data_IF_746487587411
#
_entry.id   IF_746487587411
#
_cell.length_a   1.000
_cell.length_b   1.000
_cell.length_c   1.000
_cell.angle_alpha   90.00
_cell.angle_beta   90.00
_cell.angle_gamma   90.00
#
_symmetry.space_group_name_H-M   'P 1'
#
loop_
_entity.id
_entity.type
_entity.pdbx_description
1 polymer ?
#
# COMPACT_ATOMS: atom_id res chain seq x y z
N UNK A 1 16.25 31.67 46.55
CA UNK A 1 15.91 30.92 45.90
C UNK A 1 16.30 29.87 45.05
N UNK A 2 15.90 28.20 46.16
CA UNK A 2 16.30 27.21 45.61
C UNK A 2 15.85 26.19 44.79
N UNK A 3 16.36 26.16 43.89
CA UNK A 3 15.75 25.17 42.94
C UNK A 3 14.97 23.94 43.33
N UNK A 4 13.84 23.79 43.49
CA UNK A 4 12.91 22.27 43.80
C UNK A 4 13.38 21.20 42.73
N UNK A 5 13.81 20.32 43.82
CA UNK A 5 14.86 19.23 43.01
C UNK A 5 13.52 18.65 41.62
N UNK A 6 14.79 18.70 40.60
CA UNK A 6 14.19 17.78 39.33
C UNK A 6 13.84 16.40 39.84
N UNK A 7 12.88 15.89 39.82
CA UNK A 7 12.48 14.41 40.89
C UNK A 7 12.63 13.76 39.09
N UNK A 8 14.01 12.99 39.78
CA UNK A 8 14.36 12.00 38.84
C UNK A 8 13.25 10.93 38.51
N UNK A 9 12.32 10.55 39.75
CA UNK A 9 11.35 9.45 39.22
C UNK A 9 10.50 9.87 37.85
N UNK A 10 9.91 11.62 38.00
CA UNK A 10 9.16 11.81 36.84
C UNK A 10 9.98 11.75 35.19
N UNK A 11 11.37 11.98 35.51
CA UNK A 11 12.19 11.54 34.13
C UNK A 11 11.92 10.07 33.83
N UNK A 12 12.28 9.39 34.81
CA UNK A 12 12.16 7.79 34.34
C UNK A 12 11.05 7.64 34.07
N UNK A 13 9.72 7.85 35.07
CA UNK A 13 8.47 7.44 34.14
C UNK A 13 8.14 7.86 32.97
N UNK A 14 9.12 8.94 32.50
CA UNK A 14 7.97 9.65 31.05
C UNK A 14 9.45 8.64 30.26
N UNK A 15 10.23 8.88 30.17
CA UNK A 15 11.01 7.72 29.44
C UNK A 15 10.36 6.55 29.44
N UNK A 16 9.94 5.56 30.17
CA UNK A 16 9.71 4.44 30.02
C UNK A 16 8.49 4.47 29.24
N UNK A 17 7.13 5.57 29.53
CA UNK A 17 6.44 5.97 28.75
C UNK A 17 6.60 5.66 27.43
N UNK A 18 7.35 6.69 26.96
CA UNK A 18 8.03 7.17 25.58
C UNK A 18 8.72 5.60 24.83
N UNK A 19 9.63 4.82 25.40
CA UNK A 19 9.95 3.59 25.09
C UNK A 19 8.92 2.61 24.61
N UNK A 20 7.79 2.45 25.71
CA UNK A 20 6.58 1.37 25.54
C UNK A 20 6.20 1.85 24.30
N UNK A 21 5.75 2.92 24.17
CA UNK A 21 4.86 3.52 22.99
C UNK A 21 5.53 3.64 21.70
N UNK A 22 6.64 3.37 21.78
CA UNK A 22 7.88 3.41 20.59
C UNK A 22 7.58 1.82 19.85
N UNK A 23 7.84 0.82 21.19
CA UNK A 23 7.80 -0.62 20.42
C UNK A 23 6.25 -1.07 19.91
N UNK A 24 5.48 -0.12 20.20
CA UNK A 24 4.03 -0.66 19.59
C UNK A 24 4.08 -0.02 18.45
N UNK A 25 5.02 0.89 17.86
CA UNK A 25 4.71 0.99 16.18
C UNK A 25 5.31 0.06 15.60
N UNK A 26 4.41 -1.19 14.81
CA UNK A 26 5.12 -1.96 13.97
C UNK A 26 4.96 -1.60 12.81
N UNK A 27 5.42 -1.28 11.79
CA UNK A 27 5.82 -1.08 10.57
C UNK A 27 5.62 -2.03 9.95
N UNK A 28 4.77 -1.73 8.62
CA UNK A 28 4.33 -2.86 7.70
C UNK A 28 5.34 -3.24 6.72
N UNK A 29 5.86 -4.50 6.65
CA UNK A 29 6.78 -4.53 5.93
C UNK A 29 6.48 -4.37 4.53
N UNK A 30 7.33 -4.72 3.78
CA UNK A 30 7.20 -4.05 2.52
C UNK A 30 6.02 -5.37 1.54
N UNK A 31 5.89 -6.36 2.07
CA UNK A 31 4.74 -6.84 1.22
C UNK A 31 3.78 -6.74 1.94
N UNK A 32 3.26 -6.70 2.85
CA UNK A 32 1.92 -5.92 3.62
C UNK A 32 1.55 -4.42 2.94
N UNK A 33 2.73 -3.83 2.87
CA UNK A 33 2.13 -2.71 2.33
C UNK A 33 1.64 -2.67 1.12
N UNK A 34 2.58 -3.76 0.01
CA UNK A 34 2.65 -3.84 -1.19
C UNK A 34 0.44 -4.21 -1.24
N UNK A 35 -0.18 -5.32 -0.38
CA UNK A 35 -0.98 -5.75 -0.64
C UNK A 35 -1.56 -4.77 0.00
N UNK A 36 -1.75 -4.01 0.60
CA UNK A 36 -2.83 -3.14 1.35
C UNK A 36 -2.94 -1.87 0.31
N UNK A 37 -1.51 -1.39 -0.72
CA UNK A 37 -1.93 -0.25 -1.59
C UNK A 37 -2.53 -0.82 -3.09
N UNK A 38 -2.28 -2.76 -3.22
CA UNK A 38 -2.13 -3.06 -4.28
C UNK A 38 -2.85 -4.26 -4.74
N UNK A 39 -3.61 -4.88 -3.59
CA UNK A 39 -4.93 -5.66 -4.32
C UNK A 39 -5.84 -5.45 -3.37
N UNK A 40 -6.92 -5.68 -3.86
CA UNK A 40 -8.56 -6.12 -4.18
C UNK A 40 -8.92 -7.03 -4.39
N UNK A 41 -9.22 -8.26 -3.77
CA UNK A 41 -9.70 -9.56 -3.70
C UNK A 41 -10.64 -9.93 -2.25
N UNK A 42 -12.06 -10.02 -3.16
CA UNK A 42 -12.81 -9.96 -4.27
C UNK A 42 -13.01 -8.82 -4.51
N UNK A 43 -12.64 -8.03 -6.20
CA UNK A 43 -12.86 -6.73 -6.53
C UNK A 43 -13.79 -6.29 -5.76
N UNK A 44 -13.67 -4.75 -4.65
CA UNK A 44 -14.73 -4.16 -4.64
C UNK A 44 -16.11 -3.22 -5.42
N UNK A 45 -16.83 -3.54 -5.42
CA UNK A 45 -18.15 -3.08 -6.41
C UNK A 45 -18.52 -1.63 -5.56
N UNK A 46 -18.04 -0.45 -6.44
CA UNK A 46 -18.54 0.85 -6.08
C UNK A 46 -20.09 1.14 -5.90
N UNK A 47 -20.20 2.43 -4.84
CA UNK A 47 -21.67 2.56 -5.13
C UNK A 47 -22.24 3.29 -6.41
N UNK A 48 -23.12 3.33 -6.58
CA UNK A 48 -24.04 3.80 -8.10
C UNK A 48 -23.61 5.15 -8.29
N UNK A 49 -22.80 4.99 -9.61
CA UNK A 49 -22.51 6.83 -10.13
C UNK A 49 -21.02 6.59 -9.36
N UNK A 50 -20.26 5.83 -8.68
CA UNK A 50 -18.87 6.07 -8.63
C UNK A 50 -17.74 5.59 -9.38
N UNK A 51 -16.93 6.06 -9.77
CA UNK A 51 -15.44 5.07 -10.23
C UNK A 51 -14.65 4.38 -9.22
N UNK A 52 -14.89 3.05 -9.68
CA UNK A 52 -13.82 2.32 -8.48
C UNK A 52 -12.66 2.92 -8.32
N UNK A 53 -12.14 3.28 -9.00
CA UNK A 53 -10.61 4.14 -8.88
C UNK A 53 -10.50 5.58 -7.81
N UNK A 54 -11.99 5.75 -7.66
CA UNK A 54 -12.10 7.11 -7.65
C UNK A 54 -12.20 6.88 -5.83
N UNK A 55 -13.17 5.66 -5.53
CA UNK A 55 -13.20 5.25 -4.21
C UNK A 55 -11.74 4.46 -4.00
N UNK A 56 -11.52 3.75 -4.32
CA UNK A 56 -10.57 2.60 -3.95
C UNK A 56 -9.16 3.62 -3.42
N UNK A 57 -9.10 4.52 -4.39
CA UNK A 57 -7.76 5.83 -4.49
C UNK A 57 -7.68 6.43 -2.80
N UNK A 58 -8.88 6.63 -2.67
CA UNK A 58 -9.25 7.30 -1.54
C UNK A 58 -9.53 6.93 -0.67
N UNK A 59 -9.78 5.55 -0.02
CA UNK A 59 -10.78 4.36 0.80
C UNK A 59 -8.88 4.05 1.14
N UNK A 60 -7.90 4.11 0.30
CA UNK A 60 -6.63 3.59 0.89
C UNK A 60 -5.46 4.58 1.09
N UNK A 61 -6.23 5.94 0.84
CA UNK A 61 -5.62 6.86 1.26
C UNK A 61 -4.14 7.65 0.31
N UNK A 62 -4.55 7.00 -0.89
CA UNK A 62 -3.36 6.97 -2.11
C UNK A 62 -3.63 8.02 -2.61
N UNK A 63 -4.59 9.21 -2.25
CA UNK A 63 -4.39 10.33 -2.79
C UNK A 63 -3.89 11.62 -1.70
N UNK A 64 -3.37 11.13 -0.36
CA UNK A 64 -3.19 12.42 0.06
C UNK A 64 -1.17 11.69 0.95
N UNK A 65 -0.39 12.76 0.47
CA UNK A 65 -0.44 14.58 0.35
C UNK A 65 -1.26 14.61 -0.55
N UNK A 66 -0.78 14.19 -1.98
CA UNK A 66 -0.91 14.15 -2.78
C UNK A 66 -1.76 13.23 -4.16
N UNK A 67 -1.98 13.59 -4.98
CA UNK A 67 -2.88 12.55 -5.94
C UNK A 67 -1.79 11.68 -6.48
N UNK A 68 -1.76 10.28 -6.30
CA UNK A 68 -0.93 9.38 -6.59
C UNK A 68 -1.14 9.35 -8.15
N UNK A 69 -0.36 9.11 -8.88
CA UNK A 69 -0.37 9.44 -10.80
C UNK A 69 -1.02 8.64 -11.11
N UNK A 70 -0.83 7.26 -10.61
CA UNK A 70 -0.91 5.83 -11.02
C UNK A 70 -1.15 5.10 -9.96
N UNK A 71 -1.84 4.14 -9.94
CA UNK A 71 -1.94 2.62 -9.09
C UNK A 71 -2.77 1.44 -9.77
N UNK A 72 -2.24 0.47 -9.63
CA UNK A 72 -2.68 -1.07 -9.90
C UNK A 72 -3.40 -1.54 -9.00
N UNK A 73 -4.34 -1.68 -8.78
CA UNK A 73 -5.03 -3.28 -7.92
C UNK A 73 -5.30 -4.36 -8.85
N UNK A 74 -5.14 -5.57 -8.30
CA UNK A 74 -4.69 -6.78 -8.68
C UNK A 74 -6.20 -7.40 -7.69
N UNK A 75 -7.03 -8.55 -8.72
CA UNK A 75 -7.97 -9.20 -8.28
C UNK A 75 -7.54 -10.24 -8.26
N UNK A 76 -6.89 -10.69 -7.39
CA UNK A 76 -6.56 -11.89 -6.62
C UNK A 76 -6.18 -12.11 -5.19
N UNK A 77 -6.32 -13.60 -4.98
CA UNK A 77 -6.05 -14.07 -3.65
C UNK A 77 -4.85 -13.72 -3.20
N UNK A 78 -4.29 -12.77 -2.36
CA UNK A 78 -2.66 -12.41 -1.56
C UNK A 78 -2.06 -13.69 -2.00
N UNK A 79 -2.24 -14.54 -1.69
CA UNK A 79 -1.62 -16.57 -1.73
C UNK A 79 -1.19 -16.48 -2.97
N UNK A 80 -1.96 -16.20 -3.58
CA UNK A 80 -1.52 -16.30 -5.45
C UNK A 80 -0.58 -15.31 -5.42
N UNK A 81 -0.83 -14.07 -5.03
CA UNK A 81 -0.24 -12.95 -5.84
C UNK A 81 1.43 -12.83 -4.77
N UNK A 82 1.56 -13.08 -3.48
CA UNK A 82 2.98 -13.90 -2.94
C UNK A 82 3.65 -15.10 -3.80
N UNK A 83 2.42 -15.74 -4.03
CA UNK A 83 3.55 -17.07 -4.52
C UNK A 83 4.08 -16.71 -5.80
N UNK A 84 4.04 -15.54 -6.41
CA UNK A 84 4.62 -15.40 -7.85
C UNK A 84 6.10 -15.75 -7.57
N UNK A 85 7.16 -14.97 -7.24
CA UNK A 85 8.49 -15.35 -6.68
C UNK A 85 8.82 -16.68 -6.25
N UNK A 86 8.13 -17.29 -6.02
CA UNK A 86 8.46 -18.44 -5.29
C UNK A 86 7.78 -19.75 -5.91
N UNK A 87 6.63 -20.03 -6.42
CA UNK A 87 6.51 -21.01 -7.06
C UNK A 87 5.66 -21.02 -8.14
N UNK A 88 5.30 -19.92 -8.68
CA UNK A 88 4.07 -19.60 -9.48
C UNK A 88 4.61 -18.49 -10.36
N UNK A 89 5.93 -18.11 -10.84
CA UNK A 89 6.31 -17.38 -11.79
C UNK A 89 7.71 -18.22 -12.12
N UNK A 90 8.51 -16.79 -13.12
CA UNK A 90 10.37 -17.45 -13.34
C UNK A 90 10.40 -15.95 -13.27
N UNK A 91 12.12 -16.44 -12.42
CA UNK A 91 12.83 -15.23 -12.31
C UNK A 91 13.75 -15.01 -14.15
N UNK A 92 12.91 -13.40 -14.38
CA UNK A 92 13.40 -12.97 -15.52
C UNK A 92 15.02 -12.66 -15.50
N UNK A 93 15.21 -11.47 -14.70
CA UNK A 93 16.58 -10.86 -13.75
C UNK A 93 16.99 -11.82 -12.84
N UNK A 94 17.54 -12.34 -12.26
CA UNK A 94 17.70 -13.06 -10.87
C UNK A 94 18.66 -12.38 -10.06
N UNK A 95 19.59 -11.78 -10.70
CA UNK A 95 20.40 -10.79 -9.88
C UNK A 95 19.31 -9.46 -9.35
N UNK A 96 18.80 -9.18 -9.98
CA UNK A 96 17.77 -7.90 -9.50
C UNK A 96 16.40 -8.66 -8.34
N UNK A 97 16.26 -9.64 -8.39
CA UNK A 97 15.21 -10.77 -7.77
C UNK A 97 13.88 -10.33 -8.68
N UNK A 98 14.28 -10.31 -9.94
CA UNK A 98 12.91 -9.92 -10.61
C UNK A 98 12.16 -11.32 -10.92
N UNK A 99 10.38 -11.98 -11.06
CA UNK A 99 10.07 -12.74 -11.51
C UNK A 99 8.88 -11.63 -12.00
N UNK A 100 8.68 -12.90 -13.24
CA UNK A 100 7.20 -12.69 -13.97
C UNK A 100 6.29 -14.01 -13.73
N UNK A 101 5.20 -13.65 -13.56
CA UNK A 101 3.83 -14.41 -13.09
C UNK A 101 3.82 -15.52 -14.41
N UNK A 102 3.83 -16.71 -13.77
CA UNK A 102 3.40 -17.67 -15.09
C UNK A 102 1.68 -17.22 -15.95
N UNK A 103 0.59 -16.74 -15.18
CA UNK A 103 -0.31 -17.20 -15.22
C UNK A 103 -0.76 -15.49 -15.65
N UNK A 104 -1.54 -15.33 -16.22
CA UNK A 104 -2.10 -13.73 -16.41
C UNK A 104 -3.31 -13.15 -14.97
N UNK A 105 -3.35 -12.36 -14.50
CA UNK A 105 -3.96 -11.63 -13.29
C UNK A 105 -5.00 -10.40 -13.98
N UNK A 106 -6.44 -10.79 -13.15
CA UNK A 106 -7.60 -9.72 -13.68
C UNK A 106 -6.74 -8.59 -13.17
N UNK A 107 -6.82 -7.09 -13.52
CA UNK A 107 -6.04 -6.05 -12.88
C UNK A 107 -7.38 -4.70 -13.29
N UNK A 108 -7.19 -3.94 -11.86
CA UNK A 108 -7.67 -2.56 -12.59
C UNK A 108 -6.82 -0.92 -11.96
N UNK A 109 -6.08 -0.87 -13.61
CA UNK A 109 -5.24 0.33 -13.80
C UNK A 109 -5.80 1.84 -13.43
N UNK A 110 -5.93 2.74 -12.07
CA UNK A 110 -6.16 3.59 -12.28
C UNK A 110 -4.92 4.88 -12.20
N UNK A 111 -5.50 5.63 -13.60
CA UNK A 111 -4.66 6.65 -14.12
C UNK A 111 -5.44 7.79 -13.28
N UNK A 112 -4.36 8.76 -12.91
CA UNK A 112 -5.05 10.20 -12.65
C UNK A 112 -4.80 11.12 -13.59
N UNK A 113 -6.51 12.00 -14.22
CA UNK A 113 -6.74 12.71 -15.04
C UNK A 113 -6.60 14.12 -14.40
N UNK A 114 -7.24 14.02 -13.25
CA UNK A 114 -7.21 15.67 -12.89
C UNK A 114 -6.82 15.94 -10.96
N UNK A 115 -6.36 16.20 -10.93
CA UNK A 115 -5.78 16.99 -9.53
C UNK A 115 -6.02 18.59 -9.38
N UNK A 116 -7.11 18.55 -8.60
CA UNK A 116 -6.96 19.99 -8.43
C UNK A 116 -6.21 20.43 -7.41
N UNK A 117 -5.86 22.03 -7.03
CA UNK A 117 -4.93 22.22 -6.24
C UNK A 117 -5.50 21.78 -5.01
N UNK A 118 -6.86 22.70 -5.08
CA UNK A 118 -7.70 22.06 -3.57
C UNK A 118 -9.10 22.19 -3.89
N UNK A 119 -10.29 21.90 -3.29
CA UNK A 119 -9.68 20.59 -2.27
C UNK A 119 -9.28 19.63 -3.05
N UNK A 120 -8.80 18.77 -2.45
CA UNK A 120 -8.19 17.46 -2.97
C UNK A 120 -9.16 16.21 -3.38
N UNK A 121 -9.71 16.38 -4.79
CA UNK A 121 -11.09 15.69 -5.77
C UNK A 121 -10.23 15.24 -6.99
N UNK A 122 -9.02 14.01 -6.52
CA UNK A 122 -8.13 13.03 -7.46
C UNK A 122 -9.49 12.33 -8.08
N UNK A 123 -9.44 12.74 -9.80
CA UNK A 123 -10.34 12.48 -10.77
C UNK A 123 -9.33 11.03 -11.74
N UNK A 124 -10.03 9.67 -11.70
CA UNK A 124 -8.91 8.55 -11.72
C UNK A 124 -9.62 8.21 -13.15
N UNK A 125 -9.07 8.02 -14.15
CA UNK A 125 -9.62 6.70 -15.27
C UNK A 125 -9.25 5.29 -14.93
N UNK A 126 -10.49 4.84 -14.88
CA UNK A 126 -10.10 2.97 -14.51
C UNK A 126 -9.73 2.38 -16.19
N UNK A 127 -9.21 1.82 -15.94
CA UNK A 127 -8.65 0.90 -17.32
C UNK A 127 -8.63 -0.61 -16.78
N UNK A 128 -9.55 -1.47 -16.61
CA UNK A 128 -9.18 -2.90 -16.71
C UNK A 128 -8.20 -3.87 -17.45
N UNK A 129 -7.75 -4.46 -17.12
CA UNK A 129 -6.54 -4.78 -18.02
C UNK A 129 -6.88 -6.36 -17.25
N UNK A 130 -5.71 -7.31 -18.34
CA UNK A 130 -5.74 -8.87 -17.85
C UNK A 130 -4.20 -8.95 -18.49
N UNK A 131 -3.66 -8.93 -17.38
CA UNK A 131 -2.14 -9.17 -18.13
C UNK A 131 -1.13 -10.08 -16.94
N UNK A 132 -0.35 -10.67 -17.32
CA UNK A 132 1.33 -11.36 -16.58
C UNK A 132 1.67 -9.68 -15.61
N UNK A 133 1.93 -9.93 -14.57
CA UNK A 133 3.09 -9.13 -13.19
C UNK A 133 4.14 -9.59 -13.44
N UNK A 134 4.84 -8.60 -13.16
CA UNK A 134 6.51 -8.69 -12.75
C UNK A 134 6.32 -8.07 -11.16
N UNK A 135 6.97 -8.82 -10.49
CA UNK A 135 6.84 -8.89 -8.92
C UNK A 135 8.73 -8.39 -8.62
N UNK A 136 9.24 -8.68 -7.63
CA UNK A 136 9.74 -8.60 -6.55
C UNK A 136 10.39 -9.30 -5.77
N UNK A 137 11.23 -10.74 -6.05
CA UNK A 137 11.24 -12.02 -4.96
C UNK A 137 12.29 -11.43 -3.72
N UNK A 138 12.50 -10.57 -2.94
CA UNK A 138 12.66 -10.17 -1.82
C UNK A 138 11.75 -10.67 -0.36
N UNK A 139 11.06 -11.75 -0.74
CA UNK A 139 10.10 -12.59 0.16
C UNK A 139 10.17 -13.60 0.45
#
# INVERSE_FOLDING_TARGET
MAPRGSCPLLFLTLILLATCLAQNIVLPNSYERFVSEHVDFPKTTPPKGQSYCNVMMRRLSLTHPGCRPSNNFIHAPTRQVGAICSRSGIYVYPSLNQCDSLKAFLLTTCKLVFSPHRPQRCIYREIPQTRRIRGLGAF
#
